data_IF_819814779219
#
_entry.id   IF_819814779219
#
_cell.length_a   1.000
_cell.length_b   1.000
_cell.length_c   1.000
_cell.angle_alpha   90.00
_cell.angle_beta   90.00
_cell.angle_gamma   90.00
#
_symmetry.space_group_name_H-M   'P 1'
#
loop_
_entity.id
_entity.type
_entity.pdbx_description
1 polymer ?
#
# COMPACT_ATOMS: atom_id res chain seq x y z
N UNK A 1 1.99 -3.65 5.74
CA UNK A 1 3.31 -3.90 5.21
C UNK A 1 3.57 -2.60 4.48
N UNK A 2 4.96 -1.85 4.57
CA UNK A 2 4.90 -0.96 4.05
C UNK A 2 5.03 -1.00 2.04
N UNK A 3 4.71 0.36 1.53
CA UNK A 3 4.55 -0.35 -0.06
C UNK A 3 6.16 -0.88 -0.38
N UNK A 4 7.43 -0.03 0.17
CA UNK A 4 8.57 -0.34 -0.40
C UNK A 4 9.09 -1.87 -0.09
N UNK A 5 8.87 -2.17 1.13
CA UNK A 5 9.45 -3.73 1.22
C UNK A 5 8.57 -4.14 0.64
N UNK A 6 7.46 -4.54 0.71
CA UNK A 6 6.70 -5.13 -0.21
C UNK A 6 7.00 -5.18 -2.07
N UNK A 7 7.74 -4.25 -2.62
CA UNK A 7 7.96 -4.29 -4.18
C UNK A 7 9.27 -4.41 -3.87
N UNK A 8 10.06 -4.91 -3.04
CA UNK A 8 11.72 -5.36 -3.23
C UNK A 8 11.38 -7.21 -2.79
N UNK A 9 10.71 -7.51 -1.95
CA UNK A 9 10.40 -8.85 -1.91
C UNK A 9 9.90 -9.34 -2.45
N UNK A 10 8.76 -8.57 -3.73
CA UNK A 10 8.19 -9.08 -4.99
C UNK A 10 9.22 -9.48 -6.07
N UNK A 11 10.21 -8.78 -5.95
CA UNK A 11 11.50 -8.76 -6.80
C UNK A 11 12.22 -10.22 -6.25
N UNK A 12 12.50 -10.39 -5.10
CA UNK A 12 13.64 -11.61 -4.86
C UNK A 12 12.53 -12.68 -5.21
N UNK A 13 11.14 -13.22 -5.03
CA UNK A 13 10.22 -13.86 -5.00
C UNK A 13 10.08 -14.33 -6.59
N UNK A 14 10.44 -13.52 -7.62
CA UNK A 14 10.17 -13.41 -8.98
C UNK A 14 11.33 -14.11 -9.15
N UNK A 15 12.86 -13.94 -8.74
CA UNK A 15 13.66 -14.49 -8.98
C UNK A 15 13.91 -15.79 -8.75
N UNK A 16 13.01 -15.95 -7.80
CA UNK A 16 12.79 -17.84 -7.39
C UNK A 16 11.68 -18.53 -8.77
N UNK A 17 11.42 -17.67 -9.58
CA UNK A 17 10.23 -17.98 -10.56
C UNK A 17 8.81 -18.02 -10.20
N UNK A 18 8.92 -17.23 -9.16
CA UNK A 18 7.18 -17.31 -8.87
C UNK A 18 6.34 -15.84 -9.66
N UNK A 19 5.41 -16.07 -10.21
CA UNK A 19 4.86 -14.59 -10.38
C UNK A 19 4.07 -13.61 -9.45
N UNK A 20 4.18 -12.91 -9.43
CA UNK A 20 4.24 -11.95 -8.18
C UNK A 20 3.24 -10.85 -8.66
N UNK A 21 2.35 -9.85 -8.05
CA UNK A 21 1.29 -9.02 -8.12
C UNK A 21 1.40 -7.89 -6.90
N UNK A 22 1.88 -6.48 -7.00
CA UNK A 22 1.20 -6.09 -5.59
C UNK A 22 0.11 -5.32 -5.54
N UNK A 23 -0.66 -5.72 -4.81
CA UNK A 23 -2.08 -4.76 -4.72
C UNK A 23 -1.65 -3.47 -4.63
N UNK A 24 -1.64 -2.37 -4.35
CA UNK A 24 -1.51 -1.13 -3.86
C UNK A 24 -2.33 0.07 -3.59
N UNK A 25 -2.09 0.74 -2.67
CA UNK A 25 -3.17 2.03 -2.40
C UNK A 25 -2.52 3.49 -2.48
N UNK A 26 -0.80 2.87 -2.37
CA UNK A 26 0.37 4.42 -2.48
C UNK A 26 0.78 4.38 -3.99
N UNK A 27 0.10 5.60 -4.87
CA UNK A 27 0.17 5.20 -6.30
C UNK A 27 1.95 5.89 -6.09
N UNK A 28 2.42 7.00 -5.69
CA UNK A 28 3.85 7.91 -5.77
C UNK A 28 4.67 6.30 -5.48
N UNK A 29 4.52 6.02 -4.11
CA UNK A 29 5.69 4.92 -3.50
C UNK A 29 5.53 3.89 -4.45
N UNK A 30 4.25 3.43 -4.75
CA UNK A 30 4.66 1.99 -5.52
C UNK A 30 4.89 2.42 -6.54
N UNK A 31 4.93 3.30 -7.87
CA UNK A 31 5.77 3.82 -8.45
C UNK A 31 7.49 4.29 -8.88
N UNK A 32 7.57 4.69 -8.06
CA UNK A 32 9.09 4.92 -7.26
C UNK A 32 10.02 3.56 -7.00
N UNK A 33 9.17 2.76 -6.31
CA UNK A 33 9.80 1.28 -6.38
C UNK A 33 9.56 0.68 -6.96
N UNK A 34 9.14 0.84 -8.46
CA UNK A 34 8.95 0.03 -9.55
C UNK A 34 8.79 -1.86 -8.84
N UNK A 35 8.13 -2.00 -8.64
CA UNK A 35 8.23 -3.77 -8.28
C UNK A 35 7.52 -4.75 -9.63
N UNK A 36 7.75 -5.88 -9.71
CA UNK A 36 7.66 -6.92 -11.10
C UNK A 36 6.33 -6.30 -11.91
N UNK A 37 5.11 -6.04 -11.05
CA UNK A 37 3.88 -6.20 -11.41
C UNK A 37 3.52 -5.13 -10.28
N UNK A 38 2.34 -4.26 -11.16
CA UNK A 38 1.21 -4.00 -9.65
C UNK A 38 0.19 -3.72 -10.09
N UNK A 39 -0.99 -3.23 -9.12
CA UNK A 39 -2.08 -2.64 -9.70
C UNK A 39 -2.40 -1.37 -8.31
N UNK A 40 -2.95 -0.64 -8.89
CA UNK A 40 -3.52 0.92 -7.55
C UNK A 40 -4.60 0.70 -7.56
N UNK A 41 -4.99 0.64 -6.51
CA UNK A 41 -6.62 0.93 -6.16
C UNK A 41 -6.42 2.06 -5.01
N UNK A 42 -7.25 3.19 -5.79
CA UNK A 42 -7.76 4.63 -4.72
C UNK A 42 -8.15 4.02 -3.73
N UNK A 43 -7.95 3.44 -2.80
CA UNK A 43 -8.71 2.81 -1.41
C UNK A 43 -7.93 3.68 -0.41
N UNK A 44 -8.22 3.80 1.22
CA UNK A 44 -7.68 4.03 2.07
C UNK A 44 -6.31 3.19 2.23
N UNK A 45 -5.30 3.68 3.01
CA UNK A 45 -4.28 2.35 3.14
C UNK A 45 -5.13 1.14 3.42
N UNK A 46 -4.06 0.44 4.21
CA UNK A 46 -4.83 -1.10 4.77
C UNK A 46 -6.13 -1.72 4.20
N UNK A 47 -6.29 -0.74 3.17
CA UNK A 47 -8.29 -1.26 2.50
C UNK A 47 -8.19 -1.87 1.27
N UNK A 48 -6.54 -2.38 0.49
CA UNK A 48 -6.63 -2.23 -0.85
C UNK A 48 -7.66 -3.76 -1.59
N UNK A 49 -7.65 -4.57 -0.47
CA UNK A 49 -8.72 -5.46 -0.94
C UNK A 49 -10.06 -5.07 -1.11
N UNK A 50 -11.05 -3.77 -0.53
CA UNK A 50 -12.14 -3.54 -0.14
C UNK A 50 -12.72 -3.35 1.16
N UNK A 51 -13.82 -2.96 1.35
CA UNK A 51 -14.49 -2.58 2.93
C UNK A 51 -14.81 -3.83 3.22
N UNK A 52 -14.92 -3.78 4.65
CA UNK A 52 -15.52 -5.05 5.08
C UNK A 52 -16.59 -5.26 5.08
N UNK A 53 -16.89 -7.01 5.49
CA UNK A 53 -18.38 -7.12 4.78
C UNK A 53 -18.33 -6.96 3.00
N UNK A 54 -17.98 -6.35 2.72
CA UNK A 54 -18.28 -6.38 1.02
C UNK A 54 -17.54 -7.35 0.04
N UNK A 55 -18.06 -8.74 0.25
CA UNK A 55 -17.38 -9.55 -0.55
C UNK A 55 -17.60 -9.58 -1.78
N UNK A 56 -18.04 -8.88 -2.62
CA UNK A 56 -18.46 -9.03 -4.06
C UNK A 56 -17.47 -7.88 -4.67
N UNK A 57 -17.25 -6.94 -3.91
CA UNK A 57 -16.51 -5.91 -3.93
C UNK A 57 -14.60 -6.76 -4.28
N UNK A 58 -14.96 -7.06 -2.97
CA UNK A 58 -13.73 -7.33 -2.67
C UNK A 58 -13.15 -8.51 -3.79
N UNK A 59 -13.94 -9.64 -3.93
CA UNK A 59 -13.89 -10.58 -5.09
C UNK A 59 -13.80 -9.98 -6.24
N UNK A 60 -14.14 -8.80 -6.89
CA UNK A 60 -14.26 -7.99 -8.05
C UNK A 60 -12.74 -7.79 -8.12
N UNK A 61 -12.47 -7.26 -7.31
CA UNK A 61 -10.79 -6.27 -6.98
C UNK A 61 -9.75 -7.23 -7.49
N UNK A 62 -9.53 -8.85 -6.48
CA UNK A 62 -9.23 -9.60 -6.88
C UNK A 62 -8.76 -10.29 -7.85
N UNK A 63 -9.89 -10.33 -8.55
CA UNK A 63 -10.42 -10.81 -10.01
C UNK A 63 -9.94 -9.52 -11.34
N UNK A 64 -9.40 -8.42 -11.07
CA UNK A 64 -9.07 -7.79 -12.01
C UNK A 64 -7.79 -7.39 -11.51
N UNK A 65 -7.21 -7.91 -10.46
CA UNK A 65 -5.99 -7.46 -10.27
C UNK A 65 -5.36 -9.06 -10.91
N UNK A 66 -6.15 -10.48 -10.83
CA UNK A 66 -5.44 -11.33 -11.92
C UNK A 66 -5.10 -10.99 -13.09
N UNK A 67 -6.50 -10.55 -13.13
CA UNK A 67 -6.35 -10.57 -15.03
C UNK A 67 -5.39 -9.49 -15.66
N UNK A 68 -4.51 -8.67 -14.44
CA UNK A 68 -3.58 -7.47 -15.01
C UNK A 68 -2.74 -8.36 -15.22
N UNK A 69 -2.00 -9.46 -14.89
CA UNK A 69 -1.20 -10.51 -15.09
C UNK A 69 -1.14 -10.93 -17.17
N UNK A 70 -2.52 -10.40 -17.53
CA UNK A 70 -2.36 -10.77 -18.89
C UNK A 70 -1.96 -9.10 -19.72
N UNK A 71 -1.97 -8.09 -18.81
CA UNK A 71 -1.37 -6.65 -19.20
C UNK A 71 -0.10 -6.45 -19.15
N UNK A 72 0.41 -6.89 -18.09
CA UNK A 72 1.52 -5.90 -17.39
C UNK A 72 2.57 -7.26 -17.63
N UNK A 73 3.63 -6.98 -18.31
CA UNK A 73 4.09 -7.73 -18.94
C UNK A 73 5.68 -7.69 -18.60
N UNK A 74 6.42 -6.37 -18.28
CA UNK A 74 7.63 -5.97 -17.81
C UNK A 74 7.50 -5.50 -16.67
N UNK A 75 8.36 -5.46 -15.98
CA UNK A 75 8.70 -4.79 -14.42
C UNK A 75 8.44 -3.38 -14.60
N UNK A 76 7.84 -2.87 -13.49
CA UNK A 76 7.73 -1.72 -12.95
C UNK A 76 6.32 -1.16 -14.17
N UNK A 77 5.92 -1.71 -14.39
CA UNK A 77 4.34 -1.19 -14.97
C UNK A 77 3.75 -2.04 -14.03
N UNK A 78 2.31 -0.84 -13.91
CA UNK A 78 1.19 -0.49 -13.19
C UNK A 78 0.06 0.39 -13.42
N UNK A 79 -0.89 -0.26 -13.02
CA UNK A 79 -2.22 -0.26 -13.65
C UNK A 79 -3.65 0.18 -12.84
N UNK A 80 -4.23 0.97 -12.66
CA UNK A 80 -4.92 1.70 -11.79
C UNK A 80 -6.37 1.24 -12.30
N UNK A 81 -7.13 0.28 -11.38
CA UNK A 81 -8.30 -0.25 -10.98
C UNK A 81 -9.22 0.54 -11.23
N UNK A 82 -10.42 0.33 -11.00
CA UNK A 82 -11.91 1.36 -11.30
C UNK A 82 -12.56 1.18 -10.53
N UNK A 83 -12.13 0.73 -9.44
CA UNK A 83 -13.21 0.76 -8.51
C UNK A 83 -13.08 1.90 -7.50
N UNK A 84 -13.76 2.69 -6.71
CA UNK A 84 -14.21 3.58 -5.84
C UNK A 84 -14.78 3.12 -4.67
N UNK A 85 -13.92 4.11 -3.49
CA UNK A 85 -13.97 3.69 -2.01
C UNK A 85 -15.39 4.04 -1.48
N UNK A 86 -15.64 5.27 -1.83
CA UNK A 86 -16.90 5.99 -1.68
C UNK A 86 -17.66 6.80 -2.83
N UNK A 87 -18.56 6.60 -3.72
CA UNK A 87 -18.93 7.61 -4.71
C UNK A 87 -19.62 8.81 -3.98
N UNK A 88 -19.99 8.58 -2.65
CA UNK A 88 -20.37 9.99 -1.83
C UNK A 88 -19.82 10.56 -1.28
N UNK A 89 -18.42 10.09 -0.98
CA UNK A 89 -17.46 10.52 0.52
C UNK A 89 -16.16 10.32 -0.06
N UNK A 90 -15.20 11.24 -0.30
CA UNK A 90 -14.17 11.12 -0.61
C UNK A 90 -13.02 11.95 0.69
N UNK A 91 -13.30 12.32 2.02
CA UNK A 91 -13.10 13.08 3.04
C UNK A 91 -12.00 12.15 3.36
N UNK A 92 -12.13 10.66 3.42
CA UNK A 92 -11.28 9.85 3.71
C UNK A 92 -9.21 10.25 3.08
N UNK A 93 -9.69 10.57 2.17
CA UNK A 93 -8.17 11.21 1.30
C UNK A 93 -7.59 12.36 1.90
N UNK A 94 -8.09 12.63 2.87
CA UNK A 94 -7.28 14.02 3.13
C UNK A 94 -6.76 13.99 4.59
N UNK A 95 -7.26 12.47 5.57
CA UNK A 95 -6.51 12.34 6.49
C UNK A 95 -5.22 11.16 6.43
N UNK A 96 -5.56 10.42 5.06
CA UNK A 96 -4.78 9.43 5.21
C UNK A 96 -3.34 9.35 4.01
N UNK A 97 -3.52 9.86 2.98
CA UNK A 97 -2.48 10.73 2.42
C UNK A 97 -2.74 12.40 2.21
N UNK A 98 -3.34 13.17 2.48
CA UNK A 98 -3.49 14.56 2.25
C UNK A 98 -2.88 15.43 3.31
N UNK A 99 -3.04 16.57 3.18
CA UNK A 99 -2.27 17.91 3.97
C UNK A 99 -2.89 17.49 5.61
N UNK A 100 -4.32 17.02 5.81
CA UNK A 100 -4.58 16.50 7.49
C UNK A 100 -3.78 15.38 8.30
N UNK A 101 -3.10 14.80 7.10
CA UNK A 101 -2.21 13.52 7.58
C UNK A 101 -1.39 13.53 9.38
N UNK A 102 -1.99 13.00 10.12
CA UNK A 102 -1.47 12.82 11.09
C UNK A 102 -0.46 11.32 11.29
N UNK A 103 0.91 11.37 10.81
CA UNK A 103 1.43 10.20 10.47
C UNK A 103 1.83 9.31 11.41
N UNK A 104 1.48 7.96 11.56
CA UNK A 104 1.64 7.17 12.46
C UNK A 104 3.13 6.75 13.19
N UNK A 105 3.47 7.16 14.72
CA UNK A 105 3.82 7.45 15.69
C UNK A 105 4.80 8.78 15.48
N UNK A 106 3.72 10.04 14.72
CA UNK A 106 4.52 11.03 15.16
C UNK A 106 3.47 12.19 15.94
N UNK A 107 2.76 11.45 16.55
CA UNK A 107 1.89 11.91 18.30
C UNK A 107 2.16 11.66 19.19
N UNK A 108 1.65 12.17 20.31
CA UNK A 108 1.72 11.88 21.61
C UNK A 108 1.48 10.08 21.50
N UNK A 109 1.93 9.29 22.52
CA UNK A 109 2.01 7.73 22.67
C UNK A 109 0.30 7.75 23.11
N UNK A 110 -0.67 7.19 22.51
CA UNK A 110 -2.06 6.58 23.22
C UNK A 110 -1.83 5.37 24.12
N UNK A 111 -0.46 5.40 25.06
CA UNK A 111 0.08 3.93 25.58
C UNK A 111 0.27 5.35 26.94
N UNK A 112 -0.66 4.61 27.99
CA UNK A 112 -0.38 5.50 29.41
C UNK A 112 0.90 5.23 29.96
N UNK A 113 2.15 6.13 29.89
CA UNK A 113 3.02 5.55 30.78
C UNK A 113 4.20 5.52 29.61
N UNK A 114 3.61 5.87 28.19
CA UNK A 114 5.10 5.34 27.15
C UNK A 114 5.58 6.76 26.97
N UNK A 115 6.87 7.00 27.38
CA UNK A 115 8.04 7.66 27.08
C UNK A 115 8.68 7.39 25.88
N UNK A 116 8.95 8.26 24.70
CA UNK A 116 9.84 7.63 23.99
C UNK A 116 11.20 7.47 24.40
N UNK A 117 12.18 6.80 24.28
CA UNK A 117 13.21 6.77 24.87
C UNK A 117 14.05 7.24 23.80
N UNK A 118 14.40 8.44 24.09
CA UNK A 118 15.40 9.17 22.81
C UNK A 118 16.14 8.19 22.89
N UNK A 119 16.94 7.49 21.69
CA UNK A 119 18.77 6.44 21.77
C UNK A 119 19.40 7.38 21.38
N UNK A 120 20.24 7.69 22.55
CA UNK A 120 21.55 8.90 22.28
C UNK A 120 22.32 7.70 21.47
N UNK A 121 23.30 8.61 20.43
CA UNK A 121 24.32 7.82 19.86
C UNK A 121 25.18 7.04 20.88
N UNK A 122 25.79 6.11 20.81
CA UNK A 122 26.90 5.63 21.85
C UNK A 122 28.01 6.78 21.75
N UNK A 123 28.30 7.32 22.32
CA UNK A 123 29.33 7.96 23.02
C UNK A 123 30.88 7.64 21.82
N UNK A 124 31.32 8.33 21.65
CA UNK A 124 33.00 7.64 21.21
C UNK A 124 33.47 6.56 22.18
N UNK A 125 34.64 5.50 21.99
CA UNK A 125 35.20 4.62 22.85
C UNK A 125 35.84 5.92 23.90
#
# INVERSE_FOLDING_TARGET
MCHQSVGLIAREIERAGIPTLCLSSAWDVTFAVRPPRAVFVNFPLNHEAGKAGEAPLQRRILLDAFRAFEALWAPGQLLTLPHVWDPADRSWEEFDYGPGQVGYGVGQSVQEGYEERRLRRAGPP
#
